data_IF_279879362617
#
_entry.id   IF_279879362617
#
_cell.length_a   1.000
_cell.length_b   1.000
_cell.length_c   1.000
_cell.angle_alpha   90.00
_cell.angle_beta   90.00
_cell.angle_gamma   90.00
#
_symmetry.space_group_name_H-M   'P 1'
#
loop_
_entity.id
_entity.type
_entity.pdbx_description
1 polymer ?
#
# COMPACT_ATOMS: atom_id res chain seq x y z
N UNK A 1 -3.36 -12.90 -5.29
CA UNK A 1 -2.93 -13.06 -3.76
C UNK A 1 -1.98 -12.00 -3.37
N UNK A 2 -2.76 -11.44 -2.32
CA UNK A 2 -2.02 -9.91 -1.83
C UNK A 2 -1.86 -10.34 -0.45
N UNK A 3 -0.47 -10.06 0.02
CA UNK A 3 -0.48 -9.82 1.53
C UNK A 3 0.08 -8.20 1.99
N UNK A 4 -0.83 -7.73 3.07
CA UNK A 4 -0.83 -6.06 3.38
C UNK A 4 0.07 -6.27 4.58
N UNK A 5 1.40 -6.02 4.99
CA UNK A 5 2.35 -5.57 5.86
C UNK A 5 1.85 -4.17 6.61
N UNK A 6 2.39 -3.90 8.21
CA UNK A 6 1.67 -2.99 9.07
C UNK A 6 2.07 -1.72 8.32
N UNK A 7 1.50 -0.98 8.39
CA UNK A 7 1.52 0.93 7.70
C UNK A 7 2.76 1.07 9.12
N UNK A 8 4.14 1.45 8.65
CA UNK A 8 5.25 1.40 9.88
C UNK A 8 5.61 3.06 9.78
N UNK A 9 5.44 3.51 10.86
CA UNK A 9 5.89 4.91 10.73
C UNK A 9 8.15 4.89 10.96
N UNK A 10 8.84 5.60 9.98
CA UNK A 10 9.81 5.42 10.28
C UNK A 10 10.75 6.82 11.34
N UNK A 11 11.60 6.82 11.07
CA UNK A 11 12.50 7.67 12.22
C UNK A 11 12.69 9.35 11.10
N UNK A 12 12.05 9.28 10.10
CA UNK A 12 12.01 10.52 9.48
C UNK A 12 11.07 11.00 9.64
N UNK A 13 10.69 12.45 10.37
CA UNK A 13 9.53 13.00 9.78
C UNK A 13 8.58 13.27 8.94
N UNK A 14 7.31 12.63 8.99
CA UNK A 14 6.24 12.86 8.01
C UNK A 14 6.87 11.67 7.02
N UNK A 15 6.93 10.30 7.34
CA UNK A 15 7.52 9.16 6.52
C UNK A 15 7.30 8.22 7.28
N UNK A 16 6.47 7.48 6.08
CA UNK A 16 5.74 6.30 6.88
C UNK A 16 5.77 5.37 5.53
N UNK A 17 5.86 3.93 5.85
CA UNK A 17 6.15 3.04 5.08
C UNK A 17 5.64 1.53 5.00
N UNK A 18 4.99 1.03 4.14
CA UNK A 18 3.86 -0.13 3.71
C UNK A 18 4.62 -1.47 2.55
N UNK A 19 4.88 -2.23 3.47
CA UNK A 19 5.17 -3.23 1.77
C UNK A 19 3.88 -4.08 1.63
N UNK A 20 3.75 -4.23 0.43
CA UNK A 20 2.61 -4.59 -0.03
C UNK A 20 3.30 -6.12 -1.02
N UNK A 21 2.79 -7.15 -0.67
CA UNK A 21 3.67 -8.37 -1.05
C UNK A 21 2.08 -9.05 -1.84
N UNK A 22 2.85 -8.82 -3.31
CA UNK A 22 2.05 -9.94 -4.21
C UNK A 22 2.55 -11.82 -4.62
N UNK A 23 1.70 -12.45 -4.25
CA UNK A 23 1.83 -14.09 -3.95
C UNK A 23 1.95 -14.58 -5.49
N UNK A 24 1.63 -14.12 -6.87
CA UNK A 24 1.97 -14.75 -7.71
C UNK A 24 0.57 -15.20 -8.65
N UNK A 25 -0.65 -15.43 -7.88
CA UNK A 25 -1.74 -16.01 -8.07
C UNK A 25 -2.44 -15.58 -9.59
N UNK A 26 -2.69 -14.17 -9.71
CA UNK A 26 -3.22 -14.00 -11.10
C UNK A 26 -3.04 -12.13 -11.22
N UNK A 27 -2.41 -12.38 -12.61
CA UNK A 27 -2.17 -10.71 -12.83
C UNK A 27 -3.58 -9.52 -12.85
N UNK A 28 -3.52 -9.08 -11.98
CA UNK A 28 -4.41 -8.31 -11.09
C UNK A 28 -4.08 -6.62 -10.78
N UNK A 29 -4.68 -5.87 -10.72
CA UNK A 29 -4.68 -4.52 -10.05
C UNK A 29 -5.39 -4.07 -9.04
N UNK A 30 -4.83 -3.66 -7.95
CA UNK A 30 -5.59 -3.14 -6.89
C UNK A 30 -5.09 -1.80 -6.34
N UNK A 31 -5.99 -1.43 -6.06
CA UNK A 31 -6.57 0.35 -5.59
C UNK A 31 -6.04 0.57 -3.89
N UNK A 32 -4.89 1.04 -3.36
CA UNK A 32 -4.95 1.15 -2.03
C UNK A 32 -5.39 3.05 -2.25
N UNK A 33 -6.03 2.91 -0.79
CA UNK A 33 -6.09 4.32 -0.43
C UNK A 33 -5.93 4.75 1.29
N UNK A 34 -4.86 5.40 1.16
CA UNK A 34 -4.64 5.96 2.25
C UNK A 34 -5.24 7.43 2.70
N UNK A 35 -5.60 7.09 4.12
CA UNK A 35 -6.94 8.11 4.48
C UNK A 35 -5.71 8.88 5.82
N UNK A 36 -5.43 10.03 5.41
CA UNK A 36 -4.44 10.99 6.16
C UNK A 36 -5.46 12.27 7.02
N UNK A 37 -5.76 11.57 8.71
CA UNK A 37 -6.27 12.58 9.07
C UNK A 37 -7.56 13.36 9.12
N UNK A 38 -8.20 12.51 8.58
CA UNK A 38 -9.81 13.52 8.25
C UNK A 38 -9.78 14.01 7.26
N UNK A 39 -8.50 14.61 6.77
CA UNK A 39 -8.23 15.96 5.44
C UNK A 39 -8.21 16.01 4.62
N UNK A 40 -7.77 14.64 3.86
CA UNK A 40 -7.62 14.03 2.53
C UNK A 40 -7.13 12.22 2.58
N UNK A 41 -7.36 11.97 1.27
CA UNK A 41 -7.59 10.64 1.16
C UNK A 41 -6.41 11.02 -0.57
N UNK A 42 -5.32 9.72 -0.51
CA UNK A 42 -4.62 9.74 -1.50
C UNK A 42 -4.47 8.10 -1.89
N UNK A 43 -5.26 7.90 -3.49
CA UNK A 43 -4.94 6.49 -4.01
C UNK A 43 -3.71 6.41 -4.58
N UNK A 44 -3.32 4.81 -4.09
CA UNK A 44 -2.09 4.60 -5.51
C UNK A 44 -2.64 3.21 -5.69
N UNK A 45 -2.27 3.11 -7.14
CA UNK A 45 -2.15 1.75 -8.10
C UNK A 45 -0.85 0.80 -7.64
N UNK A 46 -1.53 -0.58 -7.84
CA UNK A 46 -0.45 -1.73 -7.47
C UNK A 46 -1.17 -2.56 -8.09
N UNK A 47 0.08 -2.86 -9.29
CA UNK A 47 -0.25 -3.96 -10.26
C UNK A 47 0.55 -5.38 -9.90
N UNK A 48 0.19 -6.60 -9.92
CA UNK A 48 0.74 -7.64 -9.22
C UNK A 48 0.76 -8.29 -11.07
N UNK A 49 2.10 -8.97 -11.23
CA UNK A 49 2.55 -9.57 -12.61
C UNK A 49 2.66 -10.69 -12.52
N UNK A 50 2.17 -11.86 -12.53
CA UNK A 50 2.25 -13.12 -12.22
C UNK A 50 4.00 -13.05 -12.84
#
# INVERSE_FOLDING_TARGET
>A
LWDYGPLKKENAPGKYTQVITYRGHSNERIDISFKYSAAFTKTISIRGRP
#
